data_IF_407120556585
#
_entry.id   IF_407120556585
#
_cell.length_a   1.000
_cell.length_b   1.000
_cell.length_c   1.000
_cell.angle_alpha   90.00
_cell.angle_beta   90.00
_cell.angle_gamma   90.00
#
_symmetry.space_group_name_H-M   'P 1'
#
loop_
_entity.id
_entity.type
_entity.pdbx_description
1 polymer ?
#
# COMPACT_ATOMS: atom_id res chain seq x y z
N UNK A 1 -2.42 -0.19 -10.87
CA UNK A 1 -1.68 0.96 -10.00
C UNK A 1 -1.30 -0.49 -9.17
N UNK A 2 -0.09 -0.52 -8.91
CA UNK A 2 0.94 -1.36 -7.87
C UNK A 2 1.05 -1.05 -6.27
N UNK A 3 0.62 -2.16 -5.50
CA UNK A 3 0.54 -1.72 -4.11
C UNK A 3 2.39 -1.18 -3.40
N UNK A 4 3.29 -2.14 -4.40
CA UNK A 4 4.61 -1.35 -4.29
C UNK A 4 4.87 0.24 -4.01
N UNK A 5 4.13 0.96 -4.96
CA UNK A 5 4.11 2.20 -5.38
C UNK A 5 3.39 2.57 -4.45
N UNK A 6 2.33 2.22 -3.57
CA UNK A 6 1.57 2.56 -2.59
C UNK A 6 2.29 2.42 -1.42
N UNK A 7 2.95 1.48 -1.48
CA UNK A 7 4.10 1.29 -0.08
C UNK A 7 5.13 2.68 -0.19
N UNK A 8 5.79 3.20 -1.09
CA UNK A 8 6.69 3.90 -1.25
C UNK A 8 6.00 5.44 -0.96
N UNK A 9 4.81 5.50 -1.55
CA UNK A 9 4.15 6.89 -1.01
C UNK A 9 3.81 6.82 0.44
N UNK A 10 3.15 5.98 0.95
CA UNK A 10 3.17 5.97 2.41
C UNK A 10 4.63 5.99 3.27
N UNK A 11 5.39 5.49 2.75
CA UNK A 11 7.03 6.21 3.29
C UNK A 11 7.31 7.83 3.55
N UNK A 12 7.21 8.56 1.95
CA UNK A 12 7.24 9.40 1.80
C UNK A 12 6.29 10.28 2.22
N UNK A 13 5.05 9.85 3.23
CA UNK A 13 4.19 10.91 4.05
C UNK A 13 4.84 10.85 5.81
N UNK A 14 5.88 9.81 5.60
CA UNK A 14 6.17 9.59 7.37
C UNK A 14 5.92 7.74 7.74
N UNK A 15 5.05 7.46 6.97
CA UNK A 15 4.27 6.10 7.59
C UNK A 15 4.94 5.34 7.50
N UNK A 16 5.90 4.22 9.01
CA UNK A 16 6.66 2.78 8.57
C UNK A 16 5.40 2.14 8.37
N UNK A 17 6.21 0.86 7.11
CA UNK A 17 6.12 0.44 6.61
C UNK A 17 6.67 -0.92 6.61
N UNK A 18 6.24 -1.88 7.22
CA UNK A 18 7.36 -3.58 7.05
C UNK A 18 6.45 -4.26 6.60
N UNK A 19 7.41 -5.12 5.91
CA UNK A 19 6.56 -6.32 4.83
C UNK A 19 7.24 -7.49 5.29
N UNK A 20 6.80 -8.54 5.44
CA UNK A 20 7.42 -9.76 5.32
C UNK A 20 6.49 -10.53 4.20
N UNK A 21 7.73 -11.30 3.82
CA UNK A 21 7.06 -12.87 2.90
C UNK A 21 7.71 -14.23 3.55
N UNK A 22 6.74 -14.91 3.72
CA UNK A 22 6.35 -16.37 4.38
C UNK A 22 7.35 -17.07 3.81
N UNK A 23 7.46 -16.81 2.24
CA UNK A 23 8.72 -17.91 1.87
C UNK A 23 10.34 -17.29 2.19
N UNK A 24 10.31 -16.07 2.84
CA UNK A 24 11.81 -15.51 2.92
C UNK A 24 11.79 -15.52 4.04
N UNK A 25 10.64 -15.36 5.20
CA UNK A 25 11.08 -14.71 6.53
C UNK A 25 9.90 -15.65 7.36
N UNK A 26 9.91 -17.12 7.56
CA UNK A 26 9.49 -17.97 7.70
C UNK A 26 9.08 -17.48 9.21
N UNK A 27 9.76 -17.19 9.65
CA UNK A 27 10.57 -17.10 11.74
C UNK A 27 9.31 -15.85 11.92
N UNK A 28 9.12 -14.65 11.16
CA UNK A 28 8.45 -13.78 11.40
C UNK A 28 6.79 -13.53 11.62
N UNK A 29 5.79 -14.55 10.78
CA UNK A 29 5.23 -15.01 11.21
C UNK A 29 4.57 -16.17 12.12
N UNK A 30 5.31 -16.48 12.47
CA UNK A 30 5.46 -17.52 13.88
C UNK A 30 5.81 -16.89 15.11
N UNK A 31 6.39 -15.67 14.55
CA UNK A 31 6.82 -15.21 16.16
C UNK A 31 5.75 -14.07 16.19
N UNK A 32 5.08 -13.82 15.64
CA UNK A 32 3.79 -12.67 15.77
C UNK A 32 2.66 -13.60 16.18
N UNK A 33 2.23 -13.42 17.58
CA UNK A 33 1.09 -13.99 17.68
C UNK A 33 0.03 -14.00 17.41
N UNK A 34 -0.72 -13.15 16.59
CA UNK A 34 -1.65 -12.32 15.83
C UNK A 34 -1.34 -13.11 14.40
N UNK A 35 -0.53 -12.87 14.05
CA UNK A 35 -0.09 -13.34 12.56
C UNK A 35 -0.18 -15.27 12.45
N UNK A 36 0.14 -15.62 13.43
CA UNK A 36 0.03 -17.32 13.72
C UNK A 36 -0.92 -17.69 13.83
N UNK A 37 -1.57 -17.22 14.90
CA UNK A 37 -3.19 -17.99 15.03
C UNK A 37 -4.17 -17.91 13.79
N UNK A 38 -3.82 -16.28 13.02
CA UNK A 38 -4.49 -16.15 11.78
C UNK A 38 -4.65 -17.41 10.78
N UNK A 39 -2.77 -17.62 10.78
CA UNK A 39 -2.33 -18.65 9.47
C UNK A 39 -3.30 -19.86 10.17
N UNK A 40 -3.01 -20.45 11.65
CA UNK A 40 -3.59 -21.84 12.01
C UNK A 40 -4.93 -22.18 11.76
N UNK A 41 -5.83 -20.84 11.70
CA UNK A 41 -7.49 -20.74 11.11
C UNK A 41 -7.81 -20.86 9.83
N UNK A 42 -7.40 -20.01 9.34
CA UNK A 42 -6.99 -19.41 8.09
C UNK A 42 -6.53 -19.95 6.76
N UNK A 43 -5.49 -20.49 7.07
CA UNK A 43 -4.48 -21.26 6.51
C UNK A 43 -3.48 -19.93 5.96
N UNK A 44 -2.75 -20.40 4.85
CA UNK A 44 -1.59 -19.32 4.10
C UNK A 44 -2.64 -18.65 2.52
N UNK A 45 -3.10 -19.34 1.94
CA UNK A 45 -3.74 -18.82 1.29
C UNK A 45 -4.95 -17.55 1.75
N UNK A 46 -5.13 -17.81 3.02
CA UNK A 46 -5.69 -16.37 3.16
C UNK A 46 -5.09 -15.30 3.08
N UNK A 47 -3.64 -15.25 2.97
CA UNK A 47 -2.66 -13.94 2.63
C UNK A 47 -2.89 -13.02 1.63
N UNK A 48 -2.73 -11.72 1.37
CA UNK A 48 -1.57 -10.60 2.90
C UNK A 48 -2.84 -11.04 3.69
N UNK A 49 -2.06 -10.77 4.73
CA UNK A 49 -2.28 -10.38 6.09
C UNK A 49 -2.20 -8.94 6.49
N UNK A 50 -3.04 -7.75 6.73
CA UNK A 50 -2.21 -6.44 6.85
C UNK A 50 -2.60 -5.83 8.36
N UNK A 51 -1.86 -6.17 8.92
CA UNK A 51 -1.66 -5.03 10.77
C UNK A 51 -1.74 -3.32 10.54
N UNK A 52 -2.56 -3.26 11.34
CA UNK A 52 -2.35 -1.81 11.43
C UNK A 52 -2.07 -1.43 13.25
N UNK A 53 -1.10 -1.00 13.67
CA UNK A 53 -0.79 -0.66 14.99
C UNK A 53 -0.81 -2.26 15.82
N UNK A 54 -0.80 -2.77 15.08
CA UNK A 54 -0.61 -4.37 15.28
C UNK A 54 -1.61 -5.35 15.23
N UNK A 55 -2.92 -4.75 15.39
CA UNK A 55 -4.14 -5.00 15.17
C UNK A 55 -5.01 -5.37 13.62
N UNK A 56 -5.53 -6.39 13.33
CA UNK A 56 -5.63 -7.02 11.99
C UNK A 56 -7.10 -5.97 11.21
N UNK A 57 -6.80 -5.56 10.33
CA UNK A 57 -7.85 -4.86 9.64
C UNK A 57 -7.99 -5.19 8.26
N UNK A 58 -7.35 -6.53 7.49
CA UNK A 58 -7.26 -6.64 6.43
C UNK A 58 -6.67 -7.90 5.71
N UNK A 59 -7.39 -9.11 5.19
CA UNK A 59 -6.79 -10.45 4.95
C UNK A 59 -7.43 -10.26 3.24
N UNK A 60 -6.39 -11.07 2.54
CA UNK A 60 -6.68 -12.17 1.55
C UNK A 60 -6.90 -10.78 -0.19
N UNK A 61 -6.49 -9.40 0.10
CA UNK A 61 -6.37 -8.76 -0.75
C UNK A 61 -5.34 -7.77 -0.40
N UNK A 62 -4.70 -6.95 -1.14
CA UNK A 62 -4.15 -6.11 -0.64
C UNK A 62 -4.87 -4.33 -0.46
N UNK A 63 -4.58 -3.67 0.53
CA UNK A 63 -5.70 -2.57 0.25
C UNK A 63 -5.42 -1.71 -0.60
N UNK A 64 -6.32 -0.73 -0.94
CA UNK A 64 -6.09 0.21 -2.20
C UNK A 64 -5.44 1.65 -1.39
N UNK A 65 -5.05 2.33 -1.81
CA UNK A 65 -5.03 3.79 -1.74
C UNK A 65 -5.50 4.26 -0.99
N UNK A 66 -6.67 4.29 -1.43
CA UNK A 66 -7.91 5.00 -0.49
C UNK A 66 -8.18 4.48 0.59
N UNK A 67 -8.32 2.94 1.14
CA UNK A 67 -8.02 2.84 2.27
C UNK A 67 -6.84 3.26 3.02
N UNK A 68 -5.72 3.26 2.80
CA UNK A 68 -4.71 3.37 3.18
C UNK A 68 -4.87 4.86 4.16
N UNK A 69 -5.17 6.00 2.80
CA UNK A 69 -5.58 7.28 2.90
C UNK A 69 -6.21 7.78 4.29
N UNK A 70 -7.55 6.41 4.12
CA UNK A 70 -8.37 6.69 5.25
C UNK A 70 -7.49 5.99 6.43
N UNK A 71 -6.88 5.12 6.58
CA UNK A 71 -6.51 4.80 7.71
C UNK A 71 -5.31 5.70 8.73
N UNK A 72 -4.66 6.41 7.78
CA UNK A 72 -3.51 7.22 8.35
C UNK A 72 -3.90 8.96 8.39
N UNK A 73 -5.21 8.98 7.92
CA UNK A 73 -5.31 10.35 8.10
C UNK A 73 -4.96 10.93 6.84
N UNK A 74 -4.37 10.78 5.71
CA UNK A 74 -3.70 10.78 4.78
C UNK A 74 -4.79 11.90 3.96
N UNK A 75 -4.51 13.21 3.17
CA UNK A 75 -5.40 13.81 2.50
C UNK A 75 -4.76 13.32 1.01
N UNK A 76 -5.82 12.56 0.44
CA UNK A 76 -5.47 12.32 -0.93
C UNK A 76 -5.27 13.78 -1.82
N UNK A 77 -4.55 14.71 -1.43
CA UNK A 77 -3.42 14.93 -2.72
C UNK A 77 -3.69 14.71 -3.89
N UNK A 78 -4.61 14.50 -5.20
CA UNK A 78 -4.64 14.00 -6.17
C UNK A 78 -3.08 13.68 -6.50
N UNK A 79 -2.61 12.91 -6.57
CA UNK A 79 -1.44 12.51 -7.39
C UNK A 79 -1.38 12.73 -8.75
N UNK A 80 -2.24 13.74 -8.84
CA UNK A 80 -2.37 14.17 -10.49
C UNK A 80 -1.32 14.47 -10.86
N UNK A 81 -0.37 13.24 -11.44
CA UNK A 81 -0.02 13.34 -12.70
C UNK A 81 0.60 15.22 -13.24
N UNK A 82 1.32 15.87 -12.87
CA UNK A 82 1.98 16.79 -13.18
C UNK A 82 1.29 17.15 -14.71
N UNK A 83 0.27 18.21 -14.73
CA UNK A 83 -0.21 18.91 -15.86
C UNK A 83 1.62 19.25 -17.05
N UNK A 84 2.21 17.96 -17.89
CA UNK A 84 3.01 18.33 -18.16
C UNK A 84 3.19 19.72 -19.01
N UNK A 85 4.03 20.91 -18.41
CA UNK A 85 4.00 21.88 -19.26
C UNK A 85 5.62 21.92 -20.01
N UNK A 86 4.96 21.60 -20.74
CA UNK A 86 5.74 22.21 -22.43
C UNK A 86 5.26 23.64 -23.38
N UNK A 87 5.66 24.35 -22.72
CA UNK A 87 5.67 25.58 -23.62
C UNK A 87 6.58 25.21 -24.71
N UNK A 88 6.22 25.32 -25.57
CA UNK A 88 6.23 25.10 -27.25
C UNK A 88 5.60 25.92 -28.25
N UNK A 89 5.06 26.51 -28.82
CA UNK A 89 5.69 27.52 -29.44
C UNK A 89 5.00 28.35 -30.78
N UNK A 90 5.05 29.30 -30.98
CA UNK A 90 3.88 30.17 -31.34
C UNK A 90 3.30 29.70 -32.87
N UNK A 91 2.41 30.21 -33.18
CA UNK A 91 1.62 29.87 -35.01
C UNK A 91 1.57 28.88 -35.46
N UNK A 92 -0.26 28.71 -35.89
CA UNK A 92 -0.69 28.70 -37.19
C UNK A 92 -2.41 28.48 -36.98
N UNK A 93 -2.91 29.65 -37.44
CA UNK A 93 -4.33 29.39 -37.90
C UNK A 93 -4.53 28.01 -38.99
N UNK A 94 -5.65 26.84 -38.39
CA UNK A 94 -6.57 26.39 -39.01
C UNK A 94 -7.64 25.79 -38.92
N UNK A 95 -8.82 26.42 -39.55
CA UNK A 95 -10.00 26.25 -40.35
C UNK A 95 -10.51 25.62 -39.33
#
# INVERSE_FOLDING_TARGET
>A
MSFSADVTWLKQQGVSVERFNLSQQPLAFAENPSVKAFLERSGAESLPLILLDGEFVLSGRYPTRQDLARWFGLNQEKTGMAPGKSCCGGNTSCC
#
